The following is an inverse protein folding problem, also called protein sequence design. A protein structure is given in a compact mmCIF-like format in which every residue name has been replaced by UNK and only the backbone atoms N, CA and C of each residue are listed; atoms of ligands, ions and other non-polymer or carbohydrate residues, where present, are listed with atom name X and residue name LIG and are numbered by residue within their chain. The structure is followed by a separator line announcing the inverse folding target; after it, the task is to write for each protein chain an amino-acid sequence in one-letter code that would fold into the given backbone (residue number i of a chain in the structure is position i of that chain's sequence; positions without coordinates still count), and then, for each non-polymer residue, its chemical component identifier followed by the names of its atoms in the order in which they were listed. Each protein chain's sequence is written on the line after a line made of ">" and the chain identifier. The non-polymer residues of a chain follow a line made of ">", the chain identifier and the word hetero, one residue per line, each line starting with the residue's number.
data_IF_608682509684
#
_entry.id   IF_608682509684
#
_cell.length_a   1.000
_cell.length_b   1.000
_cell.length_c   1.000
_cell.angle_alpha   90.00
_cell.angle_beta   90.00
_cell.angle_gamma   90.00
#
_symmetry.space_group_name_H-M   'P 1'
#
loop_
_entity.id
_entity.type
_entity.pdbx_description
1 polymer ?
#
# COMPACT_ATOMS: atom_id res chain seq x y z
N UNK A 1 8.46 1.42 44.96
CA UNK A 1 9.35 1.88 43.86
C UNK A 1 7.73 1.72 42.52
N UNK A 2 7.60 3.03 41.95
CA UNK A 2 6.39 2.84 40.98
C UNK A 2 7.49 2.86 40.08
N UNK A 3 7.33 1.78 39.18
CA UNK A 3 7.98 1.56 37.66
C UNK A 3 7.29 2.31 36.56
N UNK A 4 7.31 3.34 36.44
CA UNK A 4 6.61 3.92 35.44
C UNK A 4 7.58 3.40 34.14
N UNK A 5 7.10 2.95 33.05
CA UNK A 5 6.88 2.29 31.97
C UNK A 5 6.69 2.72 30.42
N UNK A 6 7.37 3.74 30.06
CA UNK A 6 7.07 4.28 28.69
C UNK A 6 6.42 3.30 27.56
N UNK A 7 5.32 3.76 27.40
CA UNK A 7 4.93 2.58 26.20
C UNK A 7 4.95 2.36 24.96
N UNK A 8 5.64 3.81 24.70
CA UNK A 8 5.63 4.36 23.26
C UNK A 8 7.50 3.74 22.43
N UNK A 9 8.22 3.42 23.78
CA UNK A 9 9.54 2.85 23.54
C UNK A 9 9.79 1.85 23.50
N UNK A 10 8.47 0.88 24.10
CA UNK A 10 7.97 -0.93 24.05
C UNK A 10 7.75 -1.06 22.82
N UNK A 11 6.79 -0.40 22.26
CA UNK A 11 5.74 -0.18 21.29
C UNK A 11 7.31 -0.19 19.82
N UNK A 12 8.27 0.78 20.16
CA UNK A 12 9.11 0.60 19.08
C UNK A 12 10.25 -0.38 18.94
N UNK A 13 10.38 -1.06 19.88
CA UNK A 13 11.05 -2.16 20.20
C UNK A 13 10.37 -3.50 19.38
N UNK A 14 9.24 -3.34 19.53
CA UNK A 14 8.26 -4.70 19.13
C UNK A 14 8.26 -4.78 17.85
N UNK A 15 7.93 -3.30 16.90
CA UNK A 15 8.28 -3.18 15.89
C UNK A 15 9.12 -3.88 15.05
N UNK A 16 10.04 -3.42 15.98
CA UNK A 16 11.77 -4.21 15.08
C UNK A 16 12.16 -5.25 15.17
N UNK A 17 11.46 -6.28 15.52
CA UNK A 17 11.56 -7.45 16.14
C UNK A 17 10.83 -8.40 15.20
N UNK A 18 9.41 -8.15 14.27
CA UNK A 18 8.70 -9.15 13.75
C UNK A 18 8.14 -9.98 15.20
N UNK A 19 6.58 -10.19 14.55
CA UNK A 19 5.34 -10.29 15.24
C UNK A 19 5.90 -12.16 16.30
N UNK A 20 6.35 -12.68 15.56
CA UNK A 20 6.60 -14.06 16.92
C UNK A 20 7.49 -14.09 17.58
N UNK A 21 8.44 -13.24 18.04
CA UNK A 21 9.46 -13.31 19.22
C UNK A 21 9.19 -13.16 20.51
N UNK A 22 8.41 -12.28 20.60
CA UNK A 22 8.04 -11.71 22.23
C UNK A 22 7.19 -12.67 23.14
N UNK A 23 8.11 -13.05 23.92
CA UNK A 23 7.15 -13.43 25.30
C UNK A 23 8.00 -13.16 26.41
N UNK A 24 6.75 -11.75 27.15
CA UNK A 24 7.35 -11.60 28.50
C UNK A 24 6.66 -12.17 29.40
N UNK A 25 7.91 -12.48 30.49
CA UNK A 25 7.43 -13.27 31.44
C UNK A 25 7.70 -12.32 32.57
N UNK A 26 6.55 -12.20 33.23
CA UNK A 26 6.68 -11.02 34.95
C UNK A 26 7.14 -11.79 35.84
N UNK A 27 8.03 -12.07 36.18
CA UNK A 27 8.38 -12.81 37.53
C UNK A 27 8.61 -11.16 38.98
N UNK A 28 7.38 -12.10 39.98
CA UNK A 28 7.73 -10.87 41.01
C UNK A 28 8.91 -10.99 41.47
N UNK A 29 9.31 -9.46 41.98
CA UNK A 29 10.22 -9.48 42.91
C UNK A 29 10.65 -10.51 44.46
N UNK A 30 11.54 -11.20 44.35
CA UNK A 30 12.05 -11.79 45.85
C UNK A 30 11.96 -10.71 47.15
N UNK A 31 10.80 -11.18 47.74
CA UNK A 31 10.36 -10.21 49.12
C UNK A 31 12.01 -10.38 49.81
N UNK A 32 12.91 -9.48 50.10
CA UNK A 32 13.70 -9.14 50.72
C UNK A 32 13.55 -9.05 52.32
N UNK A 33 13.39 -10.59 53.05
CA UNK A 33 13.58 -10.70 54.17
C UNK A 33 15.28 -10.28 54.87
N UNK A 34 15.61 -9.11 55.84
CA UNK A 34 16.85 -9.08 55.81
C UNK A 34 16.81 -10.21 57.14
N UNK A 35 18.53 -10.28 57.28
CA UNK A 35 19.10 -11.28 58.10
C UNK A 35 20.73 -11.40 58.29
N UNK A 36 21.30 -10.46 58.81
CA UNK A 36 22.78 -10.98 59.34
C UNK A 36 23.70 -12.15 59.02
N UNK A 37 24.26 -12.04 58.80
CA UNK A 37 25.45 -12.54 58.80
C UNK A 37 26.73 -13.02 58.26
N UNK A 38 28.25 -12.18 58.02
CA UNK A 38 29.53 -12.24 57.47
C UNK A 38 30.29 -13.57 58.33
N UNK A 39 31.05 -14.19 57.62
CA UNK A 39 31.47 -14.22 56.93
C UNK A 39 32.89 -15.51 56.67
N UNK A 40 32.64 -16.22 55.50
CA UNK A 40 34.60 -16.86 54.68
C UNK A 40 34.02 -17.58 54.16
N UNK A 41 35.67 -17.81 52.95
CA UNK A 41 36.21 -18.86 52.48
C UNK A 41 35.55 -19.02 51.09
N UNK A 42 36.69 -18.63 50.53
CA UNK A 42 37.97 -19.08 49.13
C UNK A 42 37.70 -20.00 48.40
N UNK A 43 38.19 -20.13 47.22
CA UNK A 43 39.18 -20.90 46.54
C UNK A 43 38.07 -21.83 45.19
N UNK A 44 38.78 -21.72 44.18
CA UNK A 44 38.77 -23.49 43.15
C UNK A 44 38.29 -22.78 41.75
N UNK A 45 39.53 -22.88 41.05
CA UNK A 45 39.27 -23.09 39.37
C UNK A 45 38.70 -24.21 38.99
N UNK A 46 38.08 -24.76 37.81
CA UNK A 46 38.07 -25.37 36.85
C UNK A 46 36.77 -25.35 35.74
N UNK A 47 37.30 -25.21 34.54
CA UNK A 47 36.42 -25.48 33.71
C UNK A 47 36.83 -27.03 32.98
N UNK A 48 36.82 -27.71 32.11
CA UNK A 48 35.49 -27.05 31.51
C UNK A 48 34.50 -28.85 30.41
N UNK A 49 33.75 -28.58 29.55
CA UNK A 49 32.96 -29.74 29.08
C UNK A 49 31.37 -28.93 28.81
N UNK A 50 31.06 -28.60 27.51
CA UNK A 50 31.24 -29.41 26.37
C UNK A 50 29.72 -30.49 26.94
N UNK A 51 28.16 -30.03 26.30
CA UNK A 51 27.23 -30.94 25.89
C UNK A 51 26.44 -30.72 24.85
N UNK A 52 25.91 -30.99 23.74
CA UNK A 52 24.87 -30.58 22.56
C UNK A 52 23.72 -30.67 23.41
N UNK A 53 22.70 -30.24 22.28
CA UNK A 53 21.20 -29.66 22.55
C UNK A 53 20.84 -29.53 20.85
N UNK A 54 20.21 -30.62 20.66
CA UNK A 54 19.70 -30.69 19.51
C UNK A 54 18.09 -30.46 19.93
N UNK A 55 17.39 -28.98 19.23
CA UNK A 55 16.26 -28.85 19.31
C UNK A 55 15.65 -29.19 18.28
N UNK A 56 14.56 -30.16 18.24
CA UNK A 56 13.36 -30.88 17.36
C UNK A 56 12.87 -29.57 16.75
N UNK A 57 13.05 -29.84 15.51
CA UNK A 57 11.64 -29.51 14.36
C UNK A 57 10.64 -29.38 14.72
N UNK A 58 9.67 -28.79 15.34
CA UNK A 58 8.03 -28.69 15.03
C UNK A 58 8.28 -28.75 13.84
N UNK A 59 7.17 -29.54 13.13
CA UNK A 59 6.73 -29.91 12.11
C UNK A 59 5.60 -28.53 11.57
N UNK A 60 5.78 -27.82 11.32
CA UNK A 60 4.83 -26.75 10.57
C UNK A 60 3.97 -27.52 9.65
N UNK A 61 2.78 -27.62 10.41
CA UNK A 61 1.55 -28.41 9.62
C UNK A 61 1.05 -27.13 8.48
N UNK A 62 0.81 -27.93 7.23
CA UNK A 62 0.85 -27.17 6.22
C UNK A 62 -0.38 -26.50 6.19
N UNK A 63 -0.82 -24.81 5.62
CA UNK A 63 -1.63 -23.97 5.99
C UNK A 63 -3.05 -24.41 4.35
N UNK A 64 -4.10 -24.96 5.33
CA UNK A 64 -4.87 -25.14 4.29
C UNK A 64 -5.55 -24.52 3.32
N UNK A 65 -5.54 -24.21 2.17
CA UNK A 65 -5.77 -23.17 1.03
C UNK A 65 -7.45 -23.16 1.18
N UNK A 66 -7.51 -21.48 1.90
CA UNK A 66 -8.77 -21.06 1.42
C UNK A 66 -9.09 -21.04 0.11
N UNK A 67 -10.11 -22.02 -0.70
CA UNK A 67 -10.83 -21.74 -1.93
C UNK A 67 -11.30 -20.22 -2.02
N UNK A 68 -11.01 -19.43 -3.10
CA UNK A 68 -11.37 -18.13 -3.24
C UNK A 68 -12.72 -18.47 -3.68
N UNK A 69 -13.63 -18.51 -2.91
CA UNK A 69 -14.85 -18.72 -3.46
C UNK A 69 -15.55 -17.46 -3.23
N UNK A 70 -16.83 -16.43 -3.85
CA UNK A 70 -17.38 -15.81 -3.72
C UNK A 70 -17.78 -15.70 -2.06
N UNK A 71 -17.42 -14.53 -1.39
CA UNK A 71 -17.37 -14.41 -0.16
C UNK A 71 -19.24 -14.65 0.22
N UNK A 72 -19.29 -15.58 1.17
CA UNK A 72 -20.96 -15.85 1.28
C UNK A 72 -21.69 -14.87 1.73
N UNK A 73 -22.93 -14.72 1.30
CA UNK A 73 -24.42 -14.35 1.36
C UNK A 73 -24.91 -13.68 2.80
N UNK A 74 -23.90 -13.40 3.85
CA UNK A 74 -24.07 -13.15 5.04
C UNK A 74 -23.46 -11.49 4.77
N UNK A 75 -24.69 -10.91 5.41
CA UNK A 75 -24.62 -9.38 5.57
C UNK A 75 -23.59 -8.38 5.58
N UNK A 76 -22.22 -8.61 4.56
CA UNK A 76 -21.30 -7.15 4.90
C UNK A 76 -21.70 -6.36 4.81
N UNK A 77 -21.55 -5.04 6.26
CA UNK A 77 -20.86 -4.23 5.73
C UNK A 77 -20.16 -3.44 5.08
N UNK A 78 -20.21 -3.49 4.45
CA UNK A 78 -19.34 -2.51 2.89
C UNK A 78 -19.47 -0.84 3.53
N UNK A 79 -18.01 -0.91 3.77
CA UNK A 79 -17.81 0.92 3.71
C UNK A 79 -17.34 1.40 2.62
N UNK A 80 -17.92 2.58 2.49
CA UNK A 80 -16.69 3.61 1.55
C UNK A 80 -15.62 3.60 2.36
N UNK A 81 -14.48 3.37 2.09
CA UNK A 81 -13.05 3.36 2.41
C UNK A 81 -12.23 4.89 1.98
N UNK A 82 -11.00 5.07 2.15
CA UNK A 82 -10.09 6.26 1.77
C UNK A 82 -10.18 6.45 0.19
N UNK A 83 -10.50 7.91 -0.12
CA UNK A 83 -10.71 8.33 -1.39
C UNK A 83 -12.13 7.43 -2.13
N UNK A 84 -12.98 7.53 -1.35
CA UNK A 84 -14.28 6.58 -2.08
C UNK A 84 -14.45 5.30 -2.58
N UNK A 85 -13.01 4.78 -2.29
CA UNK A 85 -13.18 3.13 -2.86
C UNK A 85 -13.67 2.25 -1.50
N UNK A 86 -13.81 1.14 -2.17
CA UNK A 86 -14.60 -0.08 -1.83
C UNK A 86 -13.83 -1.11 -0.66
N UNK A 87 -14.26 -0.72 0.75
CA UNK A 87 -13.04 -1.67 1.32
C UNK A 87 -13.96 -2.54 2.49
N UNK A 88 -13.58 -3.42 3.14
CA UNK A 88 -14.34 -4.38 4.14
C UNK A 88 -13.34 -4.68 5.16
N UNK A 89 -13.32 -4.43 6.26
CA UNK A 89 -12.30 -4.50 7.52
C UNK A 89 -10.98 -4.55 7.43
N UNK A 90 -10.73 -3.13 6.93
CA UNK A 90 -9.40 -2.34 6.23
C UNK A 90 -8.68 -3.27 4.81
N UNK A 91 -9.56 -3.53 4.52
CA UNK A 91 -9.47 -4.57 3.28
C UNK A 91 -9.62 -3.88 1.17
N UNK A 92 -9.08 -3.57 0.83
CA UNK A 92 -9.85 -3.44 -0.55
C UNK A 92 -10.85 -4.23 -1.49
N UNK A 93 -11.94 -3.80 -1.50
CA UNK A 93 -12.49 -4.69 -1.81
C UNK A 93 -13.37 -4.24 -3.31
N UNK A 94 -13.79 -5.13 -4.30
CA UNK A 94 -14.62 -4.78 -5.34
C UNK A 94 -16.08 -5.03 -5.41
N UNK A 95 -17.06 -4.54 -5.96
CA UNK A 95 -18.15 -5.31 -6.01
C UNK A 95 -18.69 -5.38 -7.44
N UNK A 96 -19.54 -6.51 -7.84
CA UNK A 96 -20.45 -6.46 -8.90
C UNK A 96 -21.71 -7.64 -9.19
N UNK A 97 -22.42 -7.25 -9.81
CA UNK A 97 -23.63 -8.15 -9.72
C UNK A 97 -23.16 -9.38 -10.96
N UNK A 98 -23.86 -10.35 -10.43
CA UNK A 98 -23.25 -12.04 -11.23
C UNK A 98 -24.34 -12.68 -12.28
N UNK A 99 -25.76 -11.50 -11.68
CA UNK A 99 -26.89 -12.23 -12.29
C UNK A 99 -27.16 -11.22 -13.85
N UNK A 100 -27.01 -12.00 -14.87
CA UNK A 100 -27.51 -11.87 -16.43
C UNK A 100 -28.42 -12.24 -16.90
N UNK A 101 -29.34 -11.25 -17.42
CA UNK A 101 -30.13 -12.20 -18.28
C UNK A 101 -29.80 -13.02 -19.51
N UNK A 102 -30.24 -13.78 -20.10
CA UNK A 102 -29.85 -15.21 -20.74
C UNK A 102 -28.86 -14.59 -22.02
N UNK A 103 -29.38 -13.27 -23.29
CA UNK A 103 -28.59 -13.01 -24.24
C UNK A 103 -27.52 -12.61 -23.39
N UNK A 104 -27.56 -11.52 -22.55
CA UNK A 104 -26.43 -10.93 -21.85
C UNK A 104 -25.62 -11.48 -21.11
N UNK A 105 -25.90 -13.02 -20.60
CA UNK A 105 -25.32 -13.94 -19.84
C UNK A 105 -24.31 -14.39 -21.10
N UNK A 106 -24.58 -15.33 -22.41
CA UNK A 106 -24.19 -15.62 -23.25
C UNK A 106 -23.34 -14.84 -24.10
N UNK A 107 -23.27 -13.15 -24.08
CA UNK A 107 -22.31 -12.44 -24.84
C UNK A 107 -20.93 -12.07 -23.91
N UNK A 108 -21.48 -12.05 -22.24
CA UNK A 108 -20.74 -12.05 -20.94
C UNK A 108 -19.52 -12.70 -21.44
N UNK A 109 -20.03 -14.37 -21.54
CA UNK A 109 -19.22 -15.56 -21.52
C UNK A 109 -17.89 -15.12 -22.94
N UNK A 110 -18.65 -14.60 -23.66
CA UNK A 110 -17.37 -14.09 -24.84
C UNK A 110 -16.52 -13.40 -24.69
N UNK A 111 -17.01 -12.35 -24.54
CA UNK A 111 -16.73 -10.48 -24.54
C UNK A 111 -17.38 -9.87 -22.53
N UNK A 112 -16.40 -9.75 -21.76
CA UNK A 112 -16.92 -9.01 -20.18
C UNK A 112 -17.02 -7.50 -20.96
N UNK A 113 -16.49 -7.10 -22.18
CA UNK A 113 -17.79 -5.96 -22.29
C UNK A 113 -18.96 -5.97 -22.20
N UNK A 114 -19.33 -7.06 -22.47
CA UNK A 114 -21.03 -6.93 -22.84
C UNK A 114 -22.19 -7.51 -21.16
N UNK A 115 -21.12 -8.19 -20.24
CA UNK A 115 -21.42 -8.38 -19.14
C UNK A 115 -22.23 -6.83 -18.03
N UNK A 116 -22.31 -7.13 -17.07
CA UNK A 116 -22.40 -6.46 -16.16
C UNK A 116 -20.93 -5.96 -16.10
N UNK A 117 -20.95 -4.57 -15.09
CA UNK A 117 -19.84 -3.93 -14.83
C UNK A 117 -19.06 -4.43 -13.07
N UNK A 118 -17.64 -4.34 -12.85
CA UNK A 118 -17.24 -4.24 -11.92
C UNK A 118 -16.97 -2.63 -11.17
N UNK A 119 -17.37 -2.69 -10.06
CA UNK A 119 -17.50 -1.34 -9.34
C UNK A 119 -16.02 -1.53 -8.08
N UNK A 120 -15.17 0.05 -8.36
CA UNK A 120 -14.17 -0.03 -7.49
C UNK A 120 -14.33 1.31 -6.77
N UNK A 121 -14.78 1.72 -6.91
CA UNK A 121 -15.69 2.72 -6.02
C UNK A 121 -17.04 2.96 -5.45
N UNK A 122 -17.63 3.58 -4.65
CA UNK A 122 -18.99 4.03 -4.40
C UNK A 122 -19.32 4.80 -5.04
N UNK A 123 -19.60 4.69 -6.60
CA UNK A 123 -20.18 5.85 -7.69
C UNK A 123 -21.38 5.92 -7.71
N UNK A 124 -21.89 6.98 -8.22
CA UNK A 124 -23.26 7.62 -8.66
C UNK A 124 -24.43 6.29 -9.45
N UNK A 125 -23.92 5.47 -9.43
CA UNK A 125 -24.48 4.12 -9.93
C UNK A 125 -24.36 3.19 -8.77
N UNK A 126 -23.79 2.81 -8.00
CA UNK A 126 -24.19 1.98 -6.67
C UNK A 126 -25.22 2.62 -5.65
N UNK A 127 -25.07 4.21 -5.85
CA UNK A 127 -25.85 5.12 -4.95
C UNK A 127 -27.26 5.10 -5.43
N UNK A 128 -27.49 5.14 -6.72
CA UNK A 128 -28.64 4.69 -7.10
C UNK A 128 -29.48 3.43 -7.03
N UNK A 129 -28.89 2.49 -6.91
CA UNK A 129 -29.15 0.97 -7.00
C UNK A 129 -29.39 1.35 -5.54
N UNK A 130 -28.53 1.55 -4.64
CA UNK A 130 -28.89 1.72 -3.12
C UNK A 130 -30.46 2.35 -2.90
N UNK A 131 -30.51 3.73 -3.47
CA UNK A 131 -31.83 4.28 -3.06
C UNK A 131 -33.24 3.63 -3.45
N UNK A 132 -33.12 2.80 -4.87
CA UNK A 132 -33.96 2.18 -5.37
C UNK A 132 -34.11 0.54 -4.98
N UNK A 133 -33.47 0.36 -3.70
CA UNK A 133 -33.61 -1.15 -3.00
C UNK A 133 -32.83 -2.09 -3.47
N UNK A 134 -31.90 -1.68 -4.61
CA UNK A 134 -31.86 -3.39 -5.58
C UNK A 134 -29.93 -3.06 -5.18
N UNK A 135 -29.42 -2.12 -4.68
CA UNK A 135 -27.60 -2.34 -3.75
C UNK A 135 -27.67 -3.88 -3.36
N UNK A 136 -28.29 -4.28 -2.02
CA UNK A 136 -28.44 -5.19 -0.94
C UNK A 136 -28.40 -6.40 -1.38
N UNK A 137 -29.51 -6.74 -2.40
CA UNK A 137 -29.95 -7.93 -3.03
C UNK A 137 -29.28 -8.35 -4.22
N UNK A 138 -28.52 -7.17 -5.03
CA UNK A 138 -27.91 -7.91 -6.31
C UNK A 138 -26.38 -7.68 -6.19
N UNK A 139 -25.30 -7.17 -5.70
CA UNK A 139 -24.34 -6.60 -5.59
C UNK A 139 -23.21 -7.21 -4.46
N UNK A 140 -22.48 -7.90 -4.92
CA UNK A 140 -21.46 -9.23 -4.21
C UNK A 140 -20.18 -8.27 -4.06
N UNK A 141 -19.58 -8.79 -2.89
CA UNK A 141 -18.45 -8.30 -2.40
C UNK A 141 -17.53 -9.46 -3.28
N UNK A 142 -15.91 -8.83 -3.97
CA UNK A 142 -14.97 -9.88 -4.04
C UNK A 142 -14.13 -9.37 -4.30
N UNK A 143 -12.63 -10.13 -3.98
CA UNK A 143 -11.37 -9.71 -3.86
C UNK A 143 -10.22 -9.90 -5.11
N UNK A 144 -11.34 -11.20 -5.92
CA UNK A 144 -10.41 -11.34 -7.40
C UNK A 144 -9.58 -10.13 -7.89
N UNK A 145 -8.69 -10.69 -8.51
CA UNK A 145 -8.37 -9.14 -9.32
C UNK A 145 -7.76 -9.85 -11.12
N UNK A 146 -8.06 -11.49 -10.98
CA UNK A 146 -7.48 -12.43 -11.84
C UNK A 146 -8.18 -12.38 -13.03
N UNK A 147 -9.43 -11.51 -13.14
CA UNK A 147 -10.48 -11.30 -14.65
C UNK A 147 -11.20 -12.25 -14.59
N UNK A 148 -11.49 -13.43 -13.67
CA UNK A 148 -12.23 -14.29 -13.62
C UNK A 148 -13.22 -14.14 -12.47
N UNK A 149 -14.10 -13.50 -13.27
CA UNK A 149 -15.67 -13.54 -12.07
C UNK A 149 -16.88 -14.29 -12.37
N UNK A 150 -17.24 -14.89 -11.75
CA UNK A 150 -18.47 -15.97 -11.39
C UNK A 150 -19.33 -15.38 -11.94
N UNK A 151 -20.14 -15.23 -13.18
CA UNK A 151 -21.53 -15.01 -13.44
C UNK A 151 -22.72 -16.07 -13.17
N UNK A 152 -24.08 -15.71 -13.72
CA UNK A 152 -25.07 -16.75 -13.72
C UNK A 152 -26.27 -16.02 -14.45
N UNK A 153 -27.05 -16.78 -15.12
CA UNK A 153 -28.41 -16.45 -15.32
C UNK A 153 -29.20 -16.44 -14.74
N UNK A 154 -30.48 -15.45 -15.11
CA UNK A 154 -31.29 -14.94 -14.01
C UNK A 154 -32.26 -15.67 -14.19
N UNK A 155 -32.40 -16.49 -15.23
CA UNK A 155 -33.56 -17.84 -15.92
C UNK A 155 -33.08 -19.01 -15.60
N UNK A 156 -31.83 -19.43 -15.63
CA UNK A 156 -31.23 -20.89 -15.33
C UNK A 156 -30.51 -21.17 -14.51
N UNK A 157 -30.10 -22.16 -14.15
CA UNK A 157 -29.17 -22.64 -13.36
C UNK A 157 -28.20 -22.75 -13.92
N UNK A 158 -27.54 -22.17 -15.32
CA UNK A 158 -26.51 -21.89 -16.00
C UNK A 158 -25.27 -21.11 -15.01
N UNK A 159 -23.76 -21.12 -15.08
CA UNK A 159 -23.28 -20.78 -14.35
C UNK A 159 -21.93 -20.42 -15.35
N UNK A 160 -21.09 -19.26 -15.11
CA UNK A 160 -19.68 -19.33 -16.17
C UNK A 160 -18.43 -18.53 -15.28
N UNK A 161 -17.81 -18.08 -16.11
CA UNK A 161 -16.72 -16.90 -15.95
C UNK A 161 -16.91 -16.14 -16.59
N UNK A 162 -16.52 -14.84 -16.64
CA UNK A 162 -16.06 -13.52 -17.40
C UNK A 162 -15.24 -12.51 -17.11
N UNK A 163 -14.68 -11.70 -17.57
CA UNK A 163 -13.83 -10.74 -17.89
C UNK A 163 -14.29 -9.53 -17.95
N UNK A 164 -15.51 -9.00 -16.93
CA UNK A 164 -16.16 -8.42 -17.02
C UNK A 164 -15.04 -7.23 -16.83
N UNK A 165 -15.53 -6.06 -17.66
CA UNK A 165 -15.12 -4.21 -17.42
C UNK A 165 -15.31 -3.97 -16.31
N UNK A 166 -14.39 -2.74 -15.82
CA UNK A 166 -14.69 -1.75 -15.13
C UNK A 166 -15.87 -0.82 -15.41
N UNK A 167 -16.61 -0.32 -14.36
CA UNK A 167 -17.37 0.40 -14.44
C UNK A 167 -16.95 2.31 -14.78
N UNK A 168 -17.10 2.83 -15.62
CA UNK A 168 -16.85 4.01 -16.21
C UNK A 168 -17.25 4.96 -15.04
N UNK A 169 -18.44 4.68 -14.45
CA UNK A 169 -18.64 6.14 -13.15
C UNK A 169 -17.57 5.61 -12.08
N UNK A 170 -17.00 4.74 -11.94
CA UNK A 170 -16.39 4.56 -10.85
C UNK A 170 -14.75 5.32 -11.01
N UNK A 171 -14.26 5.30 -12.52
CA UNK A 171 -13.27 5.74 -12.99
C UNK A 171 -13.40 7.50 -13.21
N UNK A 172 -14.70 7.72 -13.28
CA UNK A 172 -15.16 9.46 -13.56
C UNK A 172 -14.44 9.70 -11.84
N UNK A 173 -15.41 9.23 -10.97
CA UNK A 173 -15.46 9.41 -9.30
C UNK A 173 -13.79 9.45 -8.90
N UNK A 174 -13.40 8.37 -9.06
CA UNK A 174 -11.83 8.55 -8.51
C UNK A 174 -10.65 9.28 -9.29
N UNK A 175 -11.42 9.97 -10.52
CA UNK A 175 -10.28 10.40 -11.42
C UNK A 175 -9.43 9.36 -11.82
N UNK A 176 -9.65 8.31 -12.23
CA UNK A 176 -8.35 7.30 -12.42
C UNK A 176 -7.20 7.65 -13.52
N UNK A 177 -6.21 7.76 -13.19
CA UNK A 177 -5.57 8.42 -14.50
C UNK A 177 -5.78 9.32 -15.43
N UNK A 178 -6.65 10.11 -14.20
CA UNK A 178 -6.58 11.54 -15.31
C UNK A 178 -7.88 11.43 -15.92
N UNK A 179 -9.06 10.07 -15.75
CA UNK A 179 -10.37 9.87 -16.77
C UNK A 179 -11.33 10.81 -16.78
N UNK A 180 -11.52 11.70 -15.47
CA UNK A 180 -12.00 12.93 -15.79
C UNK A 180 -11.50 14.07 -16.56
N UNK A 181 -10.59 14.03 -16.66
CA UNK A 181 -9.72 15.11 -17.23
C UNK A 181 -9.86 15.31 -18.66
N UNK A 182 -10.87 16.84 -19.06
CA UNK A 182 -11.17 17.03 -20.53
C UNK A 182 -9.84 16.77 -21.26
N UNK A 183 -10.08 16.21 -22.89
CA UNK A 183 -8.82 15.98 -23.59
C UNK A 183 -8.02 14.80 -23.29
N UNK A 184 -7.86 14.12 -22.26
CA UNK A 184 -7.35 12.53 -22.26
C UNK A 184 -8.33 11.63 -22.66
N UNK A 185 -7.31 10.41 -22.79
CA UNK A 185 -7.40 9.51 -23.72
C UNK A 185 -8.60 8.54 -22.70
N UNK A 186 -10.05 8.85 -22.75
CA UNK A 186 -10.29 8.29 -21.94
C UNK A 186 -11.02 7.30 -22.94
N UNK A 187 -10.79 6.15 -23.93
CA UNK A 187 -10.81 5.44 -24.57
C UNK A 187 -9.80 3.99 -23.97
N UNK A 188 -8.07 4.84 -23.88
CA UNK A 188 -6.95 4.18 -23.46
C UNK A 188 -6.98 3.53 -22.32
N UNK A 189 -7.45 4.54 -21.58
CA UNK A 189 -7.57 4.50 -20.53
C UNK A 189 -8.61 3.18 -19.83
N UNK A 190 -10.02 3.17 -20.50
CA UNK A 190 -10.63 2.40 -20.10
C UNK A 190 -10.38 0.61 -20.64
N UNK A 191 -9.67 0.63 -22.06
CA UNK A 191 -9.06 -0.14 -22.31
C UNK A 191 -8.26 -1.07 -21.81
N UNK A 192 -7.25 -0.15 -21.29
CA UNK A 192 -5.67 -0.53 -20.52
C UNK A 192 -6.05 -0.91 -19.25
N UNK A 193 -7.16 -0.66 -18.67
CA UNK A 193 -7.76 -0.94 -17.02
C UNK A 193 -7.44 -1.90 -16.60
N UNK A 194 -6.53 -2.58 -15.74
CA UNK A 194 -6.40 -3.85 -14.87
C UNK A 194 -6.65 -3.41 -13.60
N UNK A 195 -7.33 -4.31 -12.92
CA UNK A 195 -7.97 -4.94 -11.52
C UNK A 195 -6.71 -5.18 -10.99
N UNK A 196 -5.87 -6.03 -11.43
CA UNK A 196 -4.14 -5.81 -10.35
C UNK A 196 -3.72 -4.73 -10.23
N UNK A 197 -3.50 -3.75 -11.21
CA UNK A 197 -3.06 -2.42 -11.61
C UNK A 197 -3.49 -1.10 -10.59
N UNK A 198 -4.97 -1.62 -10.32
CA UNK A 198 -5.76 -0.88 -9.79
C UNK A 198 -5.52 -0.89 -8.09
N UNK A 199 -5.63 -2.35 -8.01
CA UNK A 199 -5.35 -2.58 -6.16
C UNK A 199 -3.86 -2.06 -6.30
N UNK A 200 -2.86 -2.66 -6.60
CA UNK A 200 -2.10 -1.82 -6.12
C UNK A 200 -1.60 -0.52 -6.02
N UNK A 201 -2.11 -0.21 -6.95
CA UNK A 201 -2.15 1.33 -6.89
C UNK A 201 -2.70 2.10 -6.09
N UNK A 202 -3.36 1.79 -5.06
CA UNK A 202 -4.49 2.29 -3.97
C UNK A 202 -3.70 1.72 -2.56
N UNK A 203 -3.06 0.44 -2.76
CA UNK A 203 -2.69 -0.46 -1.50
C UNK A 203 -2.27 0.39 -0.33
N UNK A 204 -1.05 1.39 -0.26
CA UNK A 204 -1.24 2.52 0.64
C UNK A 204 -2.31 2.85 1.45
N UNK A 205 -3.46 3.15 1.20
CA UNK A 205 -4.73 3.19 1.41
C UNK A 205 -5.28 2.65 2.26
N UNK A 206 -5.17 0.91 2.07
CA UNK A 206 -5.28 0.10 3.40
C UNK A 206 -4.61 -0.79 4.23
N UNK A 207 -5.36 -0.84 5.35
CA UNK A 207 -4.42 -1.41 6.50
C UNK A 207 -4.11 -3.16 6.45
N UNK A 208 -4.50 -3.39 5.28
CA UNK A 208 -4.70 -5.10 4.74
C UNK A 208 -4.54 -5.25 3.43
N UNK A 209 -3.67 -6.53 2.79
CA UNK A 209 -3.83 -6.40 1.83
C UNK A 209 -4.14 -8.21 1.64
N UNK A 210 -5.10 -8.30 0.25
CA UNK A 210 -5.39 -9.63 -0.15
C UNK A 210 -3.97 -10.43 -0.45
N UNK A 211 -4.43 -11.68 0.55
CA UNK A 211 -3.07 -12.83 0.43
C UNK A 211 -3.00 -13.25 -0.84
N UNK A 212 -1.81 -12.21 -2.16
CA UNK A 212 -1.54 -13.39 -3.07
C UNK A 212 -0.90 -14.56 -2.74
N UNK A 213 -1.30 -15.63 -3.74
CA UNK A 213 -0.16 -16.74 -3.60
C UNK A 213 0.81 -16.49 -4.68
N UNK A 214 1.86 -15.92 -3.30
CA UNK A 214 3.19 -15.55 -3.52
C UNK A 214 3.98 -16.89 -4.06
N UNK A 215 4.56 -16.94 -5.41
CA UNK A 215 5.84 -17.94 -5.23
C UNK A 215 6.45 -18.35 -4.27
N UNK A 216 6.80 -19.54 -3.54
CA UNK A 216 7.27 -19.45 -2.44
C UNK A 216 9.11 -19.15 -2.41
N UNK A 217 9.68 -19.57 -3.60
CA UNK A 217 10.73 -19.59 -4.18
C UNK A 217 11.29 -18.40 -5.21
N UNK A 218 12.24 -17.62 -5.37
CA UNK A 218 12.85 -16.87 -7.35
C UNK A 218 13.04 -17.49 -7.85
N UNK A 219 13.16 -19.29 -7.58
CA UNK A 219 13.66 -20.33 -9.09
C UNK A 219 12.14 -19.85 -9.42
N UNK A 220 10.39 -19.92 -8.76
CA UNK A 220 9.14 -20.47 -9.25
C UNK A 220 8.93 -18.86 -9.70
N UNK A 221 9.76 -18.26 -9.34
CA UNK A 221 9.92 -16.50 -10.28
C UNK A 221 10.34 -16.43 -11.22
N UNK A 222 10.65 -17.55 -11.82
CA UNK A 222 11.79 -17.19 -13.02
C UNK A 222 13.11 -16.50 -12.60
N UNK A 223 13.76 -16.38 -11.48
CA UNK A 223 15.21 -16.37 -11.59
C UNK A 223 15.92 -17.44 -11.32
N UNK A 224 17.24 -16.89 -11.58
CA UNK A 224 18.65 -17.72 -11.15
C UNK A 224 18.64 -18.25 -9.88
N UNK A 225 19.07 -19.44 -9.59
CA UNK A 225 19.55 -19.76 -8.48
C UNK A 225 20.25 -19.14 -7.54
N UNK A 226 20.95 -18.69 -8.22
CA UNK A 226 22.15 -17.27 -7.39
C UNK A 226 21.50 -16.10 -7.11
N UNK A 227 20.30 -15.98 -7.70
CA UNK A 227 20.02 -14.36 -7.45
C UNK A 227 19.83 -13.62 -6.98
N UNK A 228 20.11 -14.09 -5.45
CA UNK A 228 20.25 -13.42 -3.97
C UNK A 228 21.22 -12.98 -3.95
N UNK A 229 22.48 -13.63 -4.51
CA UNK A 229 23.91 -13.11 -4.13
C UNK A 229 24.57 -11.82 -5.71
N UNK A 230 23.38 -12.15 -6.92
CA UNK A 230 23.75 -11.14 -7.60
C UNK A 230 23.30 -9.92 -7.60
N UNK A 231 21.76 -10.32 -7.28
CA UNK A 231 21.45 -8.90 -6.69
C UNK A 231 22.10 -8.24 -5.25
N UNK A 232 22.43 -9.23 -4.10
CA UNK A 232 23.11 -8.22 -2.94
C UNK A 232 24.25 -7.51 -3.92
N UNK A 233 25.05 -8.27 -4.59
CA UNK A 233 26.66 -7.78 -5.16
C UNK A 233 26.36 -6.47 -6.27
N UNK A 234 25.21 -6.66 -6.99
CA UNK A 234 24.96 -5.50 -7.83
C UNK A 234 24.38 -4.29 -6.89
N UNK A 235 23.42 -4.52 -6.08
CA UNK A 235 23.07 -3.27 -5.10
C UNK A 235 24.36 -2.87 -4.29
N UNK A 236 25.74 -3.57 -4.15
CA UNK A 236 26.62 -3.27 -3.29
C UNK A 236 27.28 -2.17 -4.26
N UNK A 237 27.47 -2.63 -5.51
CA UNK A 237 28.32 -1.59 -6.13
C UNK A 237 27.75 -0.56 -6.62
N UNK A 238 26.49 -0.26 -6.05
CA UNK A 238 26.13 0.84 -6.33
C UNK A 238 25.70 1.80 -5.03
N UNK A 239 26.36 1.22 -4.29
CA UNK A 239 26.51 2.28 -2.82
C UNK A 239 25.81 2.18 -2.17
N UNK A 240 24.61 0.92 -2.41
CA UNK A 240 22.89 0.91 -1.89
C UNK A 240 22.39 2.47 -2.35
N UNK A 241 22.82 3.41 -3.49
CA UNK A 241 21.64 4.50 -3.91
C UNK A 241 20.92 3.68 -5.06
N UNK A 242 19.54 4.31 -5.05
CA UNK A 242 18.64 4.53 -6.22
C UNK A 242 19.15 4.62 -6.98
N UNK A 243 19.04 4.19 -8.13
CA UNK A 243 19.80 4.91 -9.62
C UNK A 243 18.70 5.31 -10.85
N UNK A 244 17.20 5.71 -10.00
CA UNK A 244 16.58 6.32 -10.52
C UNK A 244 16.37 7.83 -9.73
N UNK A 245 16.09 8.19 -8.44
CA UNK A 245 16.01 9.51 -7.49
C UNK A 245 17.24 9.42 -7.24
N UNK A 246 18.50 8.87 -7.27
CA UNK A 246 19.50 9.27 -6.25
C UNK A 246 19.72 8.95 -4.63
N UNK A 247 18.44 8.92 -4.11
CA UNK A 247 18.81 8.11 -2.55
C UNK A 247 19.19 7.06 -2.20
N UNK A 248 20.07 7.75 -1.04
CA UNK A 248 20.97 6.79 -0.32
C UNK A 248 20.21 5.85 0.56
N UNK A 249 20.41 4.56 0.64
CA UNK A 249 19.65 3.58 1.26
C UNK A 249 20.80 2.87 1.80
N UNK A 250 21.89 3.27 2.08
CA UNK A 250 22.52 2.07 3.24
C UNK A 250 22.07 1.52 4.45
N UNK A 251 21.59 2.55 4.73
CA UNK A 251 21.34 2.50 6.40
C UNK A 251 19.67 1.76 6.40
N UNK A 252 19.09 1.65 5.01
CA UNK A 252 17.89 0.89 4.53
C UNK A 252 17.85 0.01 3.96
N UNK A 253 18.91 -1.03 3.63
CA UNK A 253 18.92 -2.03 2.23
C UNK A 253 17.56 -2.45 1.79
N UNK A 254 16.88 -2.99 2.50
CA UNK A 254 15.72 -3.52 2.98
C UNK A 254 14.85 -2.86 1.54
N UNK A 255 14.71 -1.28 1.27
CA UNK A 255 14.29 -0.41 0.67
C UNK A 255 14.75 -0.20 -0.97
N UNK A 256 15.98 -1.43 -1.53
CA UNK A 256 16.42 -1.11 -2.46
C UNK A 256 16.36 -2.47 -3.11
N UNK A 257 15.72 -2.48 -4.10
CA UNK A 257 15.84 -3.47 -5.03
C UNK A 257 16.45 -3.18 -6.35
N UNK A 258 17.01 -4.88 -7.02
CA UNK A 258 17.38 -4.66 -8.64
C UNK A 258 16.73 -5.46 -9.46
N UNK A 259 16.15 -4.26 -10.55
CA UNK A 259 15.15 -4.19 -11.26
C UNK A 259 16.07 -5.06 -12.57
N UNK A 260 15.61 -5.83 -13.29
CA UNK A 260 15.35 -6.24 -14.92
C UNK A 260 15.27 -5.46 -16.04
N UNK A 261 15.77 -5.00 -16.48
CA UNK A 261 15.55 -3.81 -17.45
C UNK A 261 14.64 -4.23 -18.67
N UNK A 262 14.96 -5.62 -18.98
CA UNK A 262 14.40 -6.28 -19.92
C UNK A 262 13.54 -6.89 -19.68
N UNK A 263 13.15 -7.01 -18.38
CA UNK A 263 12.49 -8.24 -17.80
C UNK A 263 12.71 -9.28 -17.92
N UNK A 264 13.63 -10.05 -18.45
CA UNK A 264 14.30 -11.17 -18.71
C UNK A 264 15.11 -11.74 -17.11
N UNK A 265 14.40 -11.84 -16.23
CA UNK A 265 15.13 -13.01 -14.69
C UNK A 265 16.10 -13.63 -14.66
N UNK A 266 16.68 -14.13 -16.44
CA UNK A 266 18.05 -15.13 -16.34
C UNK A 266 19.36 -14.18 -16.68
N UNK A 267 18.84 -13.06 -17.56
CA UNK A 267 20.02 -12.01 -18.18
C UNK A 267 20.62 -11.24 -16.80
N UNK A 268 21.45 -11.60 -15.65
CA UNK A 268 22.23 -10.92 -15.02
C UNK A 268 23.41 -10.14 -14.93
N UNK A 269 23.41 -9.38 -16.26
CA UNK A 269 24.43 -8.63 -16.79
C UNK A 269 24.22 -7.08 -16.04
N UNK A 270 25.58 -6.80 -15.90
CA UNK A 270 25.22 -5.75 -15.17
C UNK A 270 24.40 -4.45 -16.02
N UNK A 271 24.18 -4.33 -17.44
CA UNK A 271 23.66 -3.84 -17.78
C UNK A 271 22.71 -4.09 -18.03
N UNK A 272 22.15 -4.98 -17.65
CA UNK A 272 20.74 -5.08 -17.46
C UNK A 272 19.74 -5.21 -16.15
N UNK A 273 20.56 -4.66 -15.45
CA UNK A 273 20.32 -4.69 -14.10
C UNK A 273 20.19 -2.91 -13.50
N UNK A 274 19.48 -2.54 -12.43
CA UNK A 274 19.68 -1.04 -12.35
C UNK A 274 18.41 -1.44 -10.60
N UNK A 275 19.61 -0.88 -9.81
CA UNK A 275 19.52 -0.69 -8.57
C UNK A 275 17.92 0.36 -7.95
N UNK A 276 16.99 -0.15 -7.73
CA UNK A 276 15.82 1.07 -7.58
C UNK A 276 15.53 0.97 -6.19
N UNK A 277 15.14 2.13 -5.56
CA UNK A 277 14.26 2.04 -4.23
C UNK A 277 12.94 1.32 -4.58
N UNK A 278 12.33 0.64 -4.03
CA UNK A 278 11.11 -0.13 -4.13
C UNK A 278 10.04 1.01 -4.23
N UNK A 279 9.97 2.21 -4.19
CA UNK A 279 8.76 3.08 -5.07
C UNK A 279 9.01 3.16 -6.08
N UNK A 280 10.49 3.80 -6.82
CA UNK A 280 10.90 3.81 -7.63
C UNK A 280 10.48 2.44 -8.54
N UNK A 281 10.93 1.18 -7.96
CA UNK A 281 10.42 0.34 -8.78
C UNK A 281 9.28 -0.48 -9.02
N UNK A 282 8.55 0.33 -7.88
CA UNK A 282 7.06 0.12 -8.14
C UNK A 282 6.35 0.98 -9.22
N UNK A 283 7.12 1.79 -9.59
CA UNK A 283 6.34 2.71 -10.76
C UNK A 283 7.07 2.45 -11.88
N UNK A 284 7.91 1.64 -12.25
CA UNK A 284 8.54 1.16 -13.48
C UNK A 284 6.87 -0.14 -14.52
N UNK A 285 7.42 -0.12 -15.69
CA UNK A 285 6.42 -0.42 -16.21
C UNK A 285 6.34 -2.04 -16.48
N UNK A 286 5.21 -2.69 -16.02
CA UNK A 286 5.06 -3.59 -15.61
C UNK A 286 5.52 -4.30 -14.17
N UNK A 287 5.57 -3.62 -13.59
CA UNK A 287 5.97 -3.72 -12.04
C UNK A 287 4.45 -3.21 -11.03
N UNK A 288 3.60 -2.73 -11.52
CA UNK A 288 2.58 -2.30 -10.39
C UNK A 288 2.18 -3.59 -9.46
N UNK A 289 2.51 -4.89 -9.81
CA UNK A 289 2.50 -6.06 -8.98
C UNK A 289 3.21 -5.67 -7.61
N UNK A 290 4.22 -4.76 -7.34
CA UNK A 290 4.82 -4.26 -6.17
C UNK A 290 3.97 -3.50 -5.28
N UNK A 291 3.69 -3.97 -4.36
CA UNK A 291 3.31 -3.18 -3.18
C UNK A 291 4.05 -2.59 -2.34
N UNK A 292 4.06 -1.43 -2.07
CA UNK A 292 4.61 -0.85 -1.19
C UNK A 292 3.91 0.09 0.16
N UNK A 293 4.18 -0.29 1.05
CA UNK A 293 3.69 0.60 2.30
C UNK A 293 3.68 2.25 2.61
N UNK A 294 2.77 2.75 3.21
CA UNK A 294 2.37 3.68 3.57
C UNK A 294 4.14 4.12 4.16
N UNK A 295 4.15 3.43 5.44
CA UNK A 295 5.53 3.60 6.05
C UNK A 295 6.83 3.96 5.23
N UNK A 296 6.77 2.72 4.40
CA UNK A 296 8.30 2.61 3.45
C UNK A 296 8.22 3.80 2.76
N UNK A 297 7.30 4.34 2.12
CA UNK A 297 6.90 5.07 1.20
C UNK A 297 7.45 6.74 1.75
N UNK A 298 7.17 7.17 3.13
CA UNK A 298 6.97 8.09 4.04
C UNK A 298 8.92 7.93 4.59
N UNK A 299 9.06 7.01 4.95
CA UNK A 299 10.58 6.80 4.84
C UNK A 299 11.59 7.16 3.66
N UNK A 300 11.15 6.97 2.90
CA UNK A 300 11.97 7.38 1.76
C UNK A 300 11.60 8.80 1.10
N UNK A 301 10.67 9.30 1.65
CA UNK A 301 10.23 11.08 1.54
C UNK A 301 10.91 11.39 2.31
N UNK A 302 11.26 11.06 3.68
CA UNK A 302 12.27 11.91 4.90
C UNK A 302 13.46 11.11 4.51
N UNK A 303 14.26 10.17 4.00
CA UNK A 303 15.47 10.37 3.48
C UNK A 303 16.12 10.91 1.95
N UNK A 304 14.82 11.17 1.06
CA UNK A 304 15.51 12.40 0.36
C UNK A 304 15.19 13.99 0.69
N UNK A 305 14.23 14.19 1.64
CA UNK A 305 14.47 15.92 2.22
C UNK A 305 15.78 15.42 3.58
N UNK A 306 15.81 14.34 4.19
CA UNK A 306 17.19 14.76 5.03
C UNK A 306 18.36 14.76 4.32
N UNK A 307 18.73 14.13 2.96
CA UNK A 307 19.92 14.17 1.99
C UNK A 307 19.50 15.85 1.38
N UNK A 308 18.92 16.32 1.23
CA UNK A 308 18.88 17.82 0.79
C UNK A 308 18.37 17.62 -1.06
N UNK A 309 17.61 16.52 -1.36
CA UNK A 309 16.92 16.10 -2.36
C UNK A 309 16.68 17.15 -3.25
N UNK A 310 16.47 17.40 -4.34
CA UNK A 310 15.72 19.09 -4.86
C UNK A 310 14.49 18.48 -4.67
N UNK A 311 13.26 19.44 -4.82
CA UNK A 311 11.93 19.70 -4.04
C UNK A 311 11.70 19.64 -5.58
N UNK A 312 10.40 18.95 -6.21
CA UNK A 312 9.81 18.43 -7.87
C UNK A 312 9.84 19.70 -8.48
N UNK A 313 10.58 19.72 -9.38
CA UNK A 313 11.16 21.13 -10.68
C UNK A 313 9.25 21.25 -11.64
N UNK A 314 8.76 19.90 -11.68
CA UNK A 314 7.69 19.60 -12.56
C UNK A 314 6.82 18.69 -12.23
N UNK A 315 5.73 18.63 -12.67
CA UNK A 315 4.28 17.11 -12.54
C UNK A 315 4.82 16.30 -12.70
N UNK A 316 5.30 16.03 -13.80
CA UNK A 316 6.35 15.24 -13.78
C UNK A 316 6.91 14.17 -12.81
N UNK A 317 8.03 14.97 -12.17
CA UNK A 317 8.26 14.62 -11.02
C UNK A 317 7.96 14.56 -9.37
N UNK A 318 6.14 15.29 -9.37
CA UNK A 318 5.49 14.66 -8.81
C UNK A 318 4.85 13.65 -8.67
N UNK A 319 5.02 12.93 -10.06
CA UNK A 319 4.17 11.46 -10.48
C UNK A 319 5.35 10.65 -9.62
N UNK A 320 6.02 11.05 -9.99
CA UNK A 320 7.39 10.17 -9.97
C UNK A 320 7.88 9.76 -8.12
N UNK A 321 7.45 10.45 -7.66
CA UNK A 321 7.80 10.75 -6.39
C UNK A 321 6.61 10.35 -5.38
N UNK A 322 5.28 10.99 -5.79
CA UNK A 322 4.28 10.40 -5.40
C UNK A 322 3.83 9.36 -4.87
N UNK A 323 2.44 8.80 -3.94
CA UNK A 323 1.90 7.46 -4.12
C UNK A 323 0.96 7.59 -5.41
N UNK A 324 1.31 6.53 -5.92
CA UNK A 324 0.36 6.21 -7.37
C UNK A 324 -1.08 6.77 -6.98
N UNK A 325 -1.55 6.21 -6.09
CA UNK A 325 -3.27 6.57 -5.48
C UNK A 325 -3.36 8.00 -5.50
N UNK A 326 -2.65 9.03 -5.56
CA UNK A 326 -3.16 10.19 -5.30
C UNK A 326 -3.08 10.70 -7.03
N UNK A 327 -2.65 9.71 -7.94
CA UNK A 327 -2.98 10.26 -9.71
C UNK A 327 -3.96 10.67 -9.50
N UNK A 328 -5.51 10.54 -9.59
CA UNK A 328 -6.33 11.26 -9.52
C UNK A 328 -6.68 12.39 -9.05
N UNK A 329 -6.28 12.83 -8.23
CA UNK A 329 -6.37 14.30 -7.77
C UNK A 329 -5.15 15.20 -8.31
N UNK A 330 -3.62 14.40 -8.74
CA UNK A 330 -2.29 15.14 -9.31
C UNK A 330 -3.14 15.60 -10.77
N UNK A 331 -3.56 14.96 -11.82
CA UNK A 331 -4.05 15.09 -12.52
C UNK A 331 -4.87 16.07 -12.91
N UNK A 332 -5.86 16.33 -11.85
CA UNK A 332 -6.83 17.35 -11.68
C UNK A 332 -6.29 18.36 -11.86
N UNK A 333 -5.57 18.53 -10.12
CA UNK A 333 -4.80 19.78 -9.95
C UNK A 333 -3.49 20.20 -11.19
N UNK A 334 -2.57 19.53 -11.91
CA UNK A 334 -1.91 19.76 -12.85
C UNK A 334 -2.64 20.31 -14.15
N UNK A 335 -4.04 19.96 -14.25
CA UNK A 335 -4.95 19.98 -15.61
C UNK A 335 -5.34 21.71 -14.74
N UNK A 336 -5.74 21.89 -13.99
CA UNK A 336 -5.96 23.02 -13.53
C UNK A 336 -4.75 24.48 -12.94
N UNK A 337 -3.54 23.74 -13.24
CA UNK A 337 -2.81 24.99 -12.79
C UNK A 337 -2.34 24.85 -11.73
N UNK A 338 -2.57 23.88 -10.67
CA UNK A 338 -2.47 23.95 -9.18
C UNK A 338 -0.55 24.68 -9.27
N UNK A 339 -0.24 25.25 -8.62
CA UNK A 339 1.10 25.13 -7.80
C UNK A 339 1.98 23.70 -7.44
N UNK A 340 3.18 23.62 -7.92
CA UNK A 340 3.81 22.60 -7.86
C UNK A 340 3.90 22.02 -6.08
N UNK A 341 3.33 20.83 -5.68
CA UNK A 341 3.69 20.81 -4.59
C UNK A 341 4.83 19.71 -3.68
N UNK A 342 5.15 20.10 -2.63
CA UNK A 342 6.31 19.32 -2.17
C UNK A 342 5.79 17.88 -2.10
N UNK A 343 6.35 16.72 -2.21
CA UNK A 343 6.01 15.77 -2.43
C UNK A 343 7.13 14.76 -0.73
N UNK A 344 5.92 14.40 0.17
CA UNK A 344 6.58 13.78 1.71
C UNK A 344 7.16 14.87 2.33
N UNK A 345 6.26 16.00 2.56
CA UNK A 345 6.66 17.10 3.87
C UNK A 345 6.63 16.52 5.12
N UNK A 346 7.94 16.57 6.08
CA UNK A 346 8.10 16.54 7.10
C UNK A 346 7.24 17.91 8.00
N UNK A 347 6.45 17.39 8.99
CA UNK A 347 6.01 18.56 9.99
C UNK A 347 7.22 18.24 11.25
N UNK A 348 7.79 19.06 11.62
CA UNK A 348 8.27 19.10 13.25
C UNK A 348 7.54 20.01 14.52
N UNK A 349 7.50 18.98 15.16
CA UNK A 349 6.94 19.89 16.43
C UNK A 349 8.00 20.85 16.98
N UNK A 350 7.49 21.57 18.19
CA UNK A 350 8.85 22.91 19.12
C UNK A 350 9.95 22.00 19.71
N UNK A 351 10.00 20.90 19.66
CA UNK A 351 11.32 20.03 19.46
C UNK A 351 11.93 19.73 18.56
N UNK A 352 11.75 19.80 17.35
CA UNK A 352 12.16 19.69 16.03
C UNK A 352 12.17 17.89 15.66
N UNK A 353 11.09 17.43 16.52
CA UNK A 353 10.80 16.19 16.02
C UNK A 353 9.55 15.82 14.85
N UNK A 354 10.13 15.24 14.47
CA UNK A 354 9.30 14.85 12.89
C UNK A 354 7.97 14.37 13.39
N UNK A 355 6.60 14.75 13.72
CA UNK A 355 5.48 14.38 13.95
C UNK A 355 4.59 13.95 12.80
N UNK A 356 4.75 14.34 11.42
CA UNK A 356 4.28 13.98 10.30
C UNK A 356 4.65 13.81 9.19
N UNK A 357 4.43 13.18 8.15
CA UNK A 357 5.09 12.89 7.06
C UNK A 357 3.76 13.40 5.80
N UNK A 358 4.22 14.45 5.32
CA UNK A 358 2.70 14.70 4.41
C UNK A 358 2.57 14.52 2.76
N UNK A 359 1.89 13.79 2.33
CA UNK A 359 1.92 13.56 0.98
C UNK A 359 2.08 14.44 -0.07
N UNK A 360 1.29 15.32 0.04
CA UNK A 360 1.61 16.25 -0.77
C UNK A 360 0.80 17.48 -0.42
N UNK A 361 1.95 18.74 0.03
CA UNK A 361 2.59 19.88 0.52
C UNK A 361 2.32 20.90 -0.27
N UNK A 362 2.17 22.25 -0.03
CA UNK A 362 1.91 23.66 -0.66
C UNK A 362 2.39 24.58 1.01
N UNK A 363 3.63 24.42 1.40
CA UNK A 363 4.39 25.08 2.48
C UNK A 363 3.49 26.46 2.54
N UNK A 364 4.26 27.38 1.54
CA UNK A 364 2.87 29.02 1.56
C UNK A 364 2.04 28.99 2.24
N UNK A 365 1.20 27.89 1.72
CA UNK A 365 -0.37 27.73 2.13
C UNK A 365 -0.47 27.31 3.13
N UNK A 366 0.58 26.73 4.21
CA UNK A 366 0.33 25.55 5.08
C UNK A 366 -1.08 24.65 4.76
N UNK A 367 -0.87 24.31 3.47
CA UNK A 367 -2.22 22.80 3.10
C UNK A 367 -1.61 22.11 2.74
N UNK A 368 -2.00 20.65 3.08
CA UNK A 368 -1.32 19.67 2.44
C UNK A 368 -2.48 18.69 2.26
N UNK A 369 -2.14 17.55 1.49
CA UNK A 369 -2.62 16.22 1.76
C UNK A 369 -2.10 14.76 2.53
N UNK A 370 -2.84 14.60 3.24
CA UNK A 370 -2.38 13.29 4.51
C UNK A 370 -3.13 12.39 3.62
N UNK A 371 -2.26 10.83 4.11
CA UNK A 371 -2.34 9.63 3.58
C UNK A 371 -2.85 8.73 4.87
N UNK A 372 -2.44 8.74 6.20
CA UNK A 372 -3.04 8.22 7.21
C UNK A 372 -3.50 9.14 7.83
N UNK A 373 -4.48 8.91 8.75
CA UNK A 373 -5.12 9.85 9.81
C UNK A 373 -4.33 10.56 10.81
N UNK A 374 -3.07 9.57 11.95
CA UNK A 374 -2.25 10.01 12.43
C UNK A 374 -1.34 11.26 11.79
N UNK A 375 -1.08 11.28 10.44
CA UNK A 375 -0.05 12.20 10.15
C UNK A 375 -1.38 13.08 10.28
N UNK A 376 -2.49 13.50 9.52
CA UNK A 376 -3.43 14.54 9.78
C UNK A 376 -4.17 14.77 10.41
N UNK A 377 -3.67 14.36 11.60
CA UNK A 377 -3.83 14.58 13.05
C UNK A 377 -2.67 16.08 13.94
N UNK A 378 -2.05 14.69 13.64
CA UNK A 378 -0.36 15.52 13.95
C UNK A 378 0.13 16.88 13.43
N UNK A 379 -0.43 16.61 12.09
CA UNK A 379 0.19 18.42 11.15
C UNK A 379 -1.02 19.02 11.65
N UNK A 380 -2.31 19.19 11.66
CA UNK A 380 -3.22 19.16 12.29
C UNK A 380 -2.63 20.71 13.55
N UNK A 381 -2.63 19.97 14.80
CA UNK A 381 -2.09 20.50 16.00
C UNK A 381 -0.80 21.33 15.74
N UNK A 382 0.09 21.33 14.21
CA UNK A 382 0.60 22.02 13.89
C UNK A 382 0.52 22.90 13.14
N UNK A 383 -1.04 23.62 13.19
CA UNK A 383 -1.74 24.67 12.21
C UNK A 383 -1.65 24.41 10.98
N UNK A 384 -1.69 23.27 10.40
CA UNK A 384 -1.42 22.65 8.96
C UNK A 384 -3.12 22.74 8.61
N UNK A 385 -3.76 23.30 7.44
CA UNK A 385 -4.69 22.86 6.76
C UNK A 385 -4.26 21.36 5.48
N UNK A 386 -5.20 20.06 6.69
CA UNK A 386 -5.21 18.93 5.78
C UNK A 386 -6.46 18.68 5.39
N UNK A 387 -5.92 18.10 4.60
CA UNK A 387 -7.31 17.32 3.38
C UNK A 387 -6.84 15.98 3.07
N UNK A 388 -7.51 14.94 3.72
CA UNK A 388 -7.71 13.60 3.68
C UNK A 388 -7.78 13.29 2.32
N UNK A 389 -6.93 11.57 2.17
CA UNK A 389 -6.90 11.31 0.89
C UNK A 389 -8.22 11.16 0.12
N UNK A 390 -9.55 10.35 1.05
CA UNK A 390 -11.44 10.64 0.84
C UNK A 390 -11.77 12.00 0.70
N UNK A 391 -10.90 12.91 1.08
CA UNK A 391 -12.01 14.50 0.90
C UNK A 391 -11.00 15.04 -0.73
N UNK A 392 -9.55 14.80 -1.25
CA UNK A 392 -8.84 15.28 -2.03
C UNK A 392 -9.15 14.12 -3.18
N UNK A 393 -9.63 13.10 -2.95
CA UNK A 393 -10.57 12.52 -4.18
C UNK A 393 -11.47 12.35 -4.47
N UNK A 394 -12.68 12.61 -3.43
CA UNK A 394 -13.59 12.93 -3.90
C UNK A 394 -14.06 14.53 -4.32
N UNK A 395 -13.38 15.28 -3.61
CA UNK A 395 -13.69 17.11 -3.92
C UNK A 395 -12.15 17.25 -4.57
N UNK A 396 -11.34 17.38 -5.09
CA UNK A 396 -10.48 17.78 -5.55
C UNK A 396 -10.31 19.53 -6.25
N UNK A 397 -11.47 20.15 -6.16
CA UNK A 397 -11.80 21.07 -6.42
C UNK A 397 -11.85 22.15 -5.47
N UNK A 398 -12.07 21.12 -4.36
CA UNK A 398 -11.95 22.20 -2.87
C UNK A 398 -10.48 22.35 -2.71
N UNK A 399 -9.76 21.26 -2.90
CA UNK A 399 -7.86 21.35 -2.59
C UNK A 399 -7.57 23.02 -3.94
N UNK A 400 -7.98 23.25 -4.55
CA UNK A 400 -7.81 23.75 -5.67
C UNK A 400 -8.50 25.69 -5.23
N UNK A 401 -9.78 25.05 -4.51
CA UNK A 401 -9.84 26.30 -4.25
C UNK A 401 -9.16 26.56 -2.71
N UNK A 402 -8.87 26.15 -1.68
CA UNK A 402 -7.82 26.27 -0.72
C UNK A 402 -6.80 26.97 -1.29
N UNK A 403 -6.19 26.59 -2.42
CA UNK A 403 -4.85 26.90 -2.30
C UNK A 403 -4.84 28.26 -3.45
N UNK A 404 -5.96 28.23 -4.66
CA UNK A 404 -7.07 29.83 -5.14
C UNK A 404 -6.39 31.04 -3.88
N UNK A 405 -7.53 30.35 -2.29
CA UNK A 405 -7.51 31.37 -1.62
C UNK A 405 -6.42 32.06 -1.05
N UNK A 406 -5.35 30.89 -0.33
CA UNK A 406 -3.92 31.32 0.12
C UNK A 406 -3.17 32.27 -0.66
N UNK A 407 -3.54 32.37 -1.94
CA UNK A 407 -2.69 33.07 -2.79
C UNK A 407 -2.81 34.61 -2.79
N UNK A 408 -4.08 34.78 -1.90
CA UNK A 408 -4.61 35.94 -1.80
C UNK A 408 -4.22 37.26 -0.38
N UNK A 409 -3.82 35.75 0.49
CA UNK A 409 -3.46 36.35 2.14
C UNK A 409 -2.14 36.17 2.25
#
# INVERSE_FOLDING_TARGET
>A
MKLEIDLGQLWSNVNKMGRDKAKITLEPAPVNTGGSGSPNGSGGSGGPEGDGGGRSRQKHEPAVPIEGGALSEESFKIVEGPGGLLQKDGQQIMMYMPGHYPERFEKALQDGNDGNRMHVAFCIHLEKMKQNGNYDTKYFATQRIDDQFSIHDNKSDRKGHAALKVCKYCLNKLNYDGYAVPGRGKGAIFKDFSFEAFFERYASFFSSHPLREVPRTPQEKGYTKDWAEVSRRYRASRNYCCEECTVDLNDYQYLLHSHHVNANKQDNRNENLRALCIDCHSKQPYHDHMLVSVEDRHLIAQLRQRQNMPAPANWSHVFDLADPGMNGVMHFLQHNHAPIPVVGQDIQDESEAVVATLELAWPTAQLAIAITVEDAVAARQQGWNIFSVEQALATPEHVLGALRQSRFT
#
